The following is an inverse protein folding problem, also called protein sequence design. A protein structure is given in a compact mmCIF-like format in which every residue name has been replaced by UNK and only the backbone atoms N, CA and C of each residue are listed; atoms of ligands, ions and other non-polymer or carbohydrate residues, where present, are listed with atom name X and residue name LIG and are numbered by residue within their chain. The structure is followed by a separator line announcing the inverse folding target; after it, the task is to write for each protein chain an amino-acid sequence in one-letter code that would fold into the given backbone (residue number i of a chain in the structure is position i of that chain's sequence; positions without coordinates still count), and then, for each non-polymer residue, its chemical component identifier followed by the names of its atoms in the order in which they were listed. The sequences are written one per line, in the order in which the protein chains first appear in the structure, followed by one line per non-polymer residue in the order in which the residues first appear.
data_IF_130985428633
#
_entry.id   IF_130985428633
#
_cell.length_a   1.000
_cell.length_b   1.000
_cell.length_c   1.000
_cell.angle_alpha   90.00
_cell.angle_beta   90.00
_cell.angle_gamma   90.00
#
_symmetry.space_group_name_H-M   'P 1'
#
loop_
_entity.id
_entity.type
_entity.pdbx_description
1 polymer ?
#
# COMPACT_ATOMS: atom_id res chain seq x y z
N UNK A 1 -7.03 2.33 -6.57
CA UNK A 1 -7.70 1.63 -5.98
C UNK A 1 -8.67 2.53 -6.22
N UNK A 2 -10.12 2.26 -5.42
CA UNK A 2 -11.07 2.96 -5.95
C UNK A 2 -12.26 2.41 -4.78
N UNK A 3 -12.42 3.40 -4.54
CA UNK A 3 -14.05 3.20 -3.15
C UNK A 3 -15.01 2.24 -3.62
N UNK A 4 -14.89 0.89 -2.89
CA UNK A 4 -16.42 -0.08 -2.74
C UNK A 4 -17.78 1.06 -3.02
N UNK A 5 -18.41 0.79 -3.76
CA UNK A 5 -19.84 1.53 -3.63
C UNK A 5 -20.61 0.43 -2.57
N UNK A 6 -22.01 1.02 -2.19
CA UNK A 6 -22.69 0.29 -1.09
C UNK A 6 -23.01 -0.98 -2.15
N UNK A 7 -22.85 -2.42 -0.96
CA UNK A 7 -23.52 -3.58 -1.54
C UNK A 7 -24.97 -3.81 -1.58
N UNK A 8 -25.97 -2.92 -2.36
CA UNK A 8 -27.14 -3.61 -2.40
C UNK A 8 -27.43 -4.85 -3.01
N UNK A 9 -28.03 -5.91 -2.25
CA UNK A 9 -28.32 -6.93 -2.50
C UNK A 9 -29.32 -7.02 -3.29
N UNK A 10 -29.49 -6.67 -4.13
CA UNK A 10 -30.73 -6.75 -5.21
C UNK A 10 -30.99 -8.30 -5.94
N UNK A 11 -31.61 -8.62 -5.38
CA UNK A 11 -32.75 -9.46 -6.09
C UNK A 11 -33.17 -8.91 -7.39
N UNK A 12 -33.33 -9.41 -8.33
CA UNK A 12 -33.93 -9.61 -9.77
C UNK A 12 -35.22 -8.68 -9.63
N UNK A 13 -35.40 -7.69 -10.65
CA UNK A 13 -35.90 -7.29 -11.93
C UNK A 13 -35.51 -6.08 -12.69
N UNK A 14 -35.61 -6.79 -14.15
CA UNK A 14 -35.18 -6.49 -15.43
C UNK A 14 -35.98 -4.63 -15.67
N UNK A 15 -35.24 -3.59 -15.96
CA UNK A 15 -35.80 -3.25 -17.29
C UNK A 15 -34.80 -1.64 -17.31
N UNK A 16 -34.38 -2.14 -18.92
CA UNK A 16 -33.07 -0.83 -19.69
C UNK A 16 -33.81 0.42 -19.65
N UNK A 17 -32.63 1.36 -19.49
CA UNK A 17 -31.80 2.22 -20.11
C UNK A 17 -30.75 2.78 -20.17
N UNK A 18 -30.18 2.23 -21.41
CA UNK A 18 -28.55 2.39 -21.49
C UNK A 18 -28.14 4.01 -21.67
N UNK A 19 -27.30 4.60 -20.75
CA UNK A 19 -26.44 5.79 -21.06
C UNK A 19 -24.68 5.49 -21.23
N UNK A 20 -24.19 6.32 -21.46
CA UNK A 20 -22.47 5.01 -21.97
C UNK A 20 -21.78 5.04 -20.74
N UNK A 21 -21.54 3.98 -20.51
CA UNK A 21 -20.79 3.34 -19.59
C UNK A 21 -19.15 3.44 -20.30
N UNK A 22 -18.62 4.02 -19.22
CA UNK A 22 -17.02 3.70 -18.97
C UNK A 22 -17.03 2.17 -18.15
N UNK A 23 -16.82 1.36 -19.47
CA UNK A 23 -16.31 -0.03 -18.95
C UNK A 23 -16.38 -0.69 -18.21
N UNK A 24 -17.37 -0.65 -16.74
CA UNK A 24 -17.90 -1.31 -15.58
C UNK A 24 -19.24 -1.37 -15.17
N UNK A 25 -19.77 -2.12 -15.88
CA UNK A 25 -21.12 -1.99 -15.81
C UNK A 25 -21.98 -2.41 -14.73
N UNK A 26 -22.03 -1.20 -14.00
CA UNK A 26 -22.62 -1.71 -12.48
C UNK A 26 -23.01 0.65 -12.23
N UNK A 27 -24.97 0.26 -12.66
CA UNK A 27 -25.09 1.91 -12.52
C UNK A 27 -25.33 2.34 -11.06
N UNK A 28 -25.16 1.46 -10.22
CA UNK A 28 -25.12 1.92 -8.76
C UNK A 28 -24.17 2.89 -8.04
N UNK A 29 -22.69 1.98 -8.85
CA UNK A 29 -21.41 2.46 -8.59
C UNK A 29 -21.02 3.73 -9.08
N UNK A 30 -21.80 4.30 -10.00
CA UNK A 30 -21.01 6.01 -10.79
C UNK A 30 -21.73 6.24 -9.47
N UNK A 31 -23.04 6.46 -9.15
CA UNK A 31 -23.62 7.55 -8.17
C UNK A 31 -22.92 7.81 -7.11
N UNK A 32 -22.12 6.69 -6.11
CA UNK A 32 -21.64 6.55 -5.09
C UNK A 32 -20.35 7.33 -4.77
N UNK A 33 -19.30 7.68 -5.95
CA UNK A 33 -18.48 8.45 -5.71
C UNK A 33 -18.34 9.41 -6.39
N UNK A 34 -18.15 10.78 -5.59
CA UNK A 34 -18.12 12.03 -5.93
C UNK A 34 -17.04 12.31 -7.50
N UNK A 35 -17.30 12.88 -8.45
CA UNK A 35 -16.23 13.15 -9.58
C UNK A 35 -15.71 14.67 -9.67
N UNK A 36 -14.36 14.32 -10.14
CA UNK A 36 -13.84 16.14 -9.72
C UNK A 36 -13.13 16.09 -11.49
N UNK A 37 -13.53 17.48 -12.22
CA UNK A 37 -13.34 17.43 -13.34
C UNK A 37 -11.39 18.09 -13.27
N UNK A 38 -11.05 17.23 -13.87
CA UNK A 38 -9.52 17.86 -14.58
C UNK A 38 -9.61 18.96 -15.56
N UNK A 39 -9.23 19.89 -15.42
CA UNK A 39 -9.16 21.38 -16.15
C UNK A 39 -8.25 20.66 -17.17
N UNK A 40 -8.50 20.43 -18.53
CA UNK A 40 -7.59 20.41 -19.65
C UNK A 40 -7.19 21.27 -20.57
N UNK A 41 -6.13 21.50 -20.96
CA UNK A 41 -5.42 22.29 -21.42
C UNK A 41 -6.34 22.72 -22.75
N UNK A 42 -6.99 23.77 -23.34
CA UNK A 42 -7.29 24.36 -24.33
C UNK A 42 -7.94 23.68 -25.63
N UNK A 43 -7.94 22.09 -25.47
CA UNK A 43 -7.62 21.47 -26.85
C UNK A 43 -8.07 19.97 -26.34
N UNK A 44 -8.63 19.61 -25.10
CA UNK A 44 -8.69 18.24 -24.79
C UNK A 44 -10.05 18.38 -23.90
N UNK A 45 -10.96 17.92 -24.26
CA UNK A 45 -12.58 17.86 -23.44
C UNK A 45 -12.01 17.43 -22.32
N UNK A 46 -12.55 17.85 -21.22
CA UNK A 46 -11.81 17.92 -19.34
C UNK A 46 -12.50 15.98 -19.39
N UNK A 47 -11.16 15.37 -18.55
CA UNK A 47 -12.17 13.96 -17.97
C UNK A 47 -12.27 14.39 -16.97
N UNK A 48 -13.85 13.56 -16.58
CA UNK A 48 -14.35 13.61 -15.39
C UNK A 48 -13.70 12.35 -14.69
N UNK A 49 -12.60 12.97 -13.38
CA UNK A 49 -12.18 11.84 -12.48
C UNK A 49 -12.82 11.42 -11.52
N UNK A 50 -12.97 10.22 -11.06
CA UNK A 50 -14.03 10.00 -9.79
C UNK A 50 -12.81 10.02 -8.61
N UNK A 51 -13.17 10.50 -7.47
CA UNK A 51 -12.61 10.44 -6.57
C UNK A 51 -12.23 9.22 -5.64
N UNK A 52 -11.01 9.20 -5.42
CA UNK A 52 -10.67 7.99 -4.99
C UNK A 52 -11.07 7.31 -3.50
N UNK A 53 -10.77 8.36 -2.57
CA UNK A 53 -11.28 8.88 -1.40
C UNK A 53 -12.21 9.04 -0.57
N UNK A 54 -13.18 9.54 -1.36
CA UNK A 54 -14.32 9.86 -0.62
C UNK A 54 -15.49 9.47 -1.86
N UNK A 55 -17.13 8.97 -0.48
CA UNK A 55 -17.96 8.53 -1.57
C UNK A 55 -18.84 9.47 -0.56
N UNK A 56 -20.47 9.38 -1.57
CA UNK A 56 -21.68 10.10 -0.94
C UNK A 56 -22.20 9.74 0.26
N UNK A 57 -22.82 10.72 1.29
CA UNK A 57 -23.63 10.14 2.51
C UNK A 57 -24.76 10.24 2.18
N UNK A 58 -25.52 9.32 1.49
CA UNK A 58 -27.20 9.57 1.07
C UNK A 58 -27.35 8.46 1.29
N UNK A 59 -28.81 8.14 1.60
CA UNK A 59 -29.35 6.67 1.53
C UNK A 59 -29.91 6.16 0.04
N UNK A 60 -28.79 5.09 -0.34
CA UNK A 60 -28.41 4.70 -1.76
C UNK A 60 -29.69 3.97 -2.10
N UNK A 61 -30.43 3.52 -0.81
CA UNK A 61 -31.69 2.86 -1.18
C UNK A 61 -33.09 3.66 -1.52
N UNK A 62 -32.83 4.73 -0.75
CA UNK A 62 -34.28 5.97 -1.21
C UNK A 62 -33.93 6.27 -2.83
N UNK A 63 -32.49 6.80 -3.26
CA UNK A 63 -32.16 6.72 -4.67
C UNK A 63 -32.25 6.37 -5.48
N UNK A 64 -32.24 4.59 -5.38
CA UNK A 64 -32.89 3.90 -6.13
C UNK A 64 -34.21 3.81 -6.51
N UNK A 65 -34.89 3.93 -5.31
CA UNK A 65 -36.21 3.63 -5.21
C UNK A 65 -37.00 5.07 -5.99
N UNK A 66 -36.45 6.29 -5.80
CA UNK A 66 -36.89 7.23 -6.85
C UNK A 66 -36.38 7.53 -7.88
N UNK A 67 -35.53 6.29 -8.48
CA UNK A 67 -34.88 6.20 -9.83
C UNK A 67 -34.07 7.26 -10.49
N UNK A 68 -33.32 7.77 -9.07
CA UNK A 68 -32.06 9.44 -9.81
C UNK A 68 -31.12 8.39 -10.27
N UNK A 69 -30.54 9.06 -11.48
CA UNK A 69 -29.71 8.30 -12.56
C UNK A 69 -28.16 9.12 -12.50
N UNK A 70 -28.43 9.84 -11.86
CA UNK A 70 -27.10 11.36 -11.82
C UNK A 70 -26.81 11.49 -10.45
N UNK A 71 -25.53 11.42 -9.71
CA UNK A 71 -25.57 11.69 -8.12
C UNK A 71 -25.20 13.56 -8.61
N UNK A 72 -25.83 13.93 -7.71
CA UNK A 72 -26.09 15.63 -7.52
C UNK A 72 -25.06 16.21 -6.86
N UNK A 73 -24.16 17.17 -7.61
CA UNK A 73 -22.99 17.48 -6.59
C UNK A 73 -22.80 18.19 -5.23
N UNK A 74 -24.23 18.83 -5.21
CA UNK A 74 -24.81 19.29 -3.61
C UNK A 74 -25.08 18.00 -2.62
N UNK A 75 -24.79 16.67 -2.74
CA UNK A 75 -24.97 15.80 -1.60
C UNK A 75 -23.58 15.75 -1.25
N UNK A 76 -23.83 15.67 0.67
CA UNK A 76 -22.62 15.57 1.24
C UNK A 76 -21.28 14.54 1.14
N UNK A 77 -20.24 14.69 1.43
CA UNK A 77 -19.35 13.45 1.38
C UNK A 77 -18.63 13.36 2.75
N UNK A 78 -18.69 11.86 2.63
CA UNK A 78 -17.75 11.05 3.76
C UNK A 78 -17.04 10.38 3.22
N UNK A 79 -15.59 10.17 4.19
CA UNK A 79 -14.57 9.01 4.00
C UNK A 79 -14.97 7.35 3.36
N UNK A 80 -14.48 7.22 2.51
CA UNK A 80 -14.80 5.64 2.17
C UNK A 80 -14.97 4.36 3.05
N UNK A 81 -15.90 4.14 3.44
CA UNK A 81 -16.41 2.87 4.64
C UNK A 81 -16.85 1.65 4.00
N UNK A 82 -17.30 1.39 3.10
CA UNK A 82 -17.99 0.04 2.23
C UNK A 82 -16.88 -0.86 1.92
N UNK A 83 -15.32 -0.82 2.29
CA UNK A 83 -14.12 -1.34 1.80
C UNK A 83 -13.58 -0.85 0.20
N UNK A 84 -12.46 -1.09 0.07
CA UNK A 84 -11.88 -0.68 -1.24
C UNK A 84 -11.88 -1.52 -2.32
N UNK A 85 -11.82 -1.24 -3.42
CA UNK A 85 -11.47 -2.24 -5.13
C UNK A 85 -10.44 -1.99 -5.84
N UNK A 86 -9.42 -2.74 -5.23
CA UNK A 86 -7.75 -2.36 -6.91
C UNK A 86 -8.17 -3.15 -7.50
N UNK A 87 -7.48 -2.09 -8.32
CA UNK A 87 -7.33 -2.50 -9.98
C UNK A 87 -5.70 -3.38 -10.00
N UNK A 88 -5.99 -4.51 -10.34
CA UNK A 88 -4.38 -5.39 -10.22
C UNK A 88 -4.03 -5.07 -12.06
N UNK A 89 -4.37 -4.25 -13.18
CA UNK A 89 -3.49 -4.53 -14.10
C UNK A 89 -2.71 -4.24 -13.90
N UNK A 90 -2.19 -2.71 -13.63
CA UNK A 90 -0.84 -2.87 -13.41
C UNK A 90 0.12 -3.14 -12.42
N UNK A 91 -0.28 -3.66 -11.27
CA UNK A 91 0.39 -4.39 -10.45
C UNK A 91 -0.42 -5.72 -10.20
N UNK A 92 0.04 -6.93 -11.08
CA UNK A 92 -1.02 -7.82 -10.52
C UNK A 92 -0.87 -8.96 -9.03
N UNK A 93 -0.68 -7.92 -8.03
CA UNK A 93 -0.44 -8.68 -6.67
C UNK A 93 -1.00 -8.00 -5.50
N UNK A 94 -1.28 -8.53 -4.72
CA UNK A 94 -1.45 -8.04 -3.35
C UNK A 94 -0.28 -7.43 -2.53
N UNK A 95 -0.49 -6.14 -1.56
CA UNK A 95 0.93 -5.24 -1.17
C UNK A 95 0.30 -5.47 0.34
N UNK A 96 1.52 -5.28 1.31
CA UNK A 96 1.07 -4.69 2.65
C UNK A 96 -0.23 -3.66 2.33
N UNK A 97 -0.07 -2.71 1.50
CA UNK A 97 -1.16 -1.47 1.65
C UNK A 97 -2.13 -1.88 0.89
N UNK A 98 -2.52 -2.72 0.48
CA UNK A 98 -3.74 -3.08 0.04
C UNK A 98 -4.47 -4.13 1.10
N UNK A 99 -3.50 -5.30 1.55
CA UNK A 99 -4.34 -5.38 2.41
C UNK A 99 -4.43 -5.36 4.01
N UNK A 100 -3.79 -4.09 4.36
CA UNK A 100 -4.29 -3.74 5.41
C UNK A 100 -5.06 -2.03 5.54
N UNK A 101 -5.18 -1.68 4.22
CA UNK A 101 -6.18 -0.91 3.56
C UNK A 101 -5.41 0.22 3.99
N UNK A 102 -3.89 0.80 3.65
CA UNK A 102 -3.13 2.21 4.07
C UNK A 102 -3.32 2.87 3.00
N UNK A 103 -4.63 3.50 2.56
CA UNK A 103 -5.29 4.02 1.89
C UNK A 103 -5.93 5.51 2.30
N UNK A 104 -5.44 6.74 1.66
CA UNK A 104 -6.19 7.57 2.09
C UNK A 104 -5.51 7.98 3.29
N UNK A 105 -6.63 8.17 4.24
CA UNK A 105 -6.16 8.80 5.39
C UNK A 105 -5.01 7.92 6.37
N UNK A 106 -5.23 6.64 6.22
CA UNK A 106 -4.02 5.55 6.68
C UNK A 106 -2.84 5.50 5.40
N UNK A 107 -2.73 6.83 4.55
CA UNK A 107 -1.57 6.10 3.30
C UNK A 107 -0.40 6.76 4.07
N UNK A 108 -0.44 7.06 5.16
CA UNK A 108 0.41 7.62 5.62
C UNK A 108 1.53 6.61 6.56
N UNK A 109 0.47 5.48 6.84
CA UNK A 109 1.17 4.28 7.49
C UNK A 109 2.12 3.30 6.86
N UNK A 110 2.44 3.15 5.11
CA UNK A 110 3.32 3.03 4.57
C UNK A 110 4.27 3.34 4.72
N UNK A 111 4.41 4.91 4.19
CA UNK A 111 5.66 5.72 5.02
C UNK A 111 6.40 5.68 6.45
N UNK A 112 5.39 5.30 7.33
CA UNK A 112 5.59 5.29 8.70
C UNK A 112 6.41 3.76 8.87
N UNK A 113 6.21 2.52 8.22
CA UNK A 113 6.54 1.60 8.02
C UNK A 113 8.12 1.43 7.28
N UNK A 114 8.80 2.67 6.41
CA UNK A 114 9.45 2.83 5.73
C UNK A 114 10.52 3.50 6.87
N UNK A 115 9.90 4.82 7.54
CA UNK A 115 10.94 5.38 8.05
C UNK A 115 11.10 3.86 9.42
N UNK A 116 10.20 3.65 10.10
CA UNK A 116 11.02 2.23 11.45
C UNK A 116 11.53 1.26 10.62
N UNK A 117 11.73 1.38 9.17
CA UNK A 117 13.03 0.64 8.36
C UNK A 117 14.29 0.84 8.89
N UNK A 118 13.88 2.17 8.44
CA UNK A 118 15.65 3.19 8.48
C UNK A 118 16.11 2.96 10.19
N UNK A 119 15.51 3.66 11.11
CA UNK A 119 15.45 3.55 12.09
C UNK A 119 16.32 2.36 12.21
N UNK A 120 15.48 1.25 12.05
CA UNK A 120 16.27 -0.22 12.25
C UNK A 120 17.55 -0.44 11.80
N UNK A 121 17.65 0.08 10.84
CA UNK A 121 19.10 0.14 10.05
C UNK A 121 20.59 0.95 10.90
N UNK A 122 20.16 2.00 11.01
CA UNK A 122 20.94 2.72 12.02
C UNK A 122 21.62 2.22 13.33
N UNK A 123 20.05 1.70 13.99
CA UNK A 123 20.16 1.11 15.23
C UNK A 123 21.03 -0.42 14.64
N UNK A 124 20.77 -1.45 13.71
CA UNK A 124 21.30 -2.42 13.78
C UNK A 124 23.07 -2.14 13.28
N UNK A 125 23.26 -0.79 12.47
CA UNK A 125 24.87 -0.61 11.55
C UNK A 125 25.59 -0.61 13.11
N UNK A 126 24.83 0.20 13.66
CA UNK A 126 25.98 0.37 15.19
C UNK A 126 26.19 -0.82 16.00
N UNK A 127 25.14 -1.89 16.75
CA UNK A 127 25.18 -2.94 16.68
C UNK A 127 26.06 -4.03 16.52
N UNK A 128 25.85 -4.23 15.11
CA UNK A 128 26.84 -5.04 14.60
C UNK A 128 27.81 -4.82 14.29
N UNK A 129 28.32 -3.67 13.98
CA UNK A 129 29.62 -2.58 13.86
C UNK A 129 30.59 -3.04 15.30
N UNK A 130 30.17 -2.90 16.01
CA UNK A 130 30.84 -3.34 17.59
C UNK A 130 30.40 -4.49 17.67
N UNK A 131 29.52 -5.46 17.38
CA UNK A 131 29.64 -7.11 17.07
C UNK A 131 30.84 -7.39 16.41
N UNK A 132 31.27 -6.84 15.22
CA UNK A 132 32.18 -7.23 14.07
C UNK A 132 33.49 -6.71 14.52
N UNK A 133 33.73 -6.32 15.79
CA UNK A 133 35.12 -5.46 16.15
C UNK A 133 35.52 -6.25 17.19
N UNK A 134 34.35 -6.92 18.31
CA UNK A 134 34.74 -7.65 19.14
C UNK A 134 34.83 -9.24 19.17
N UNK A 135 33.82 -9.39 18.29
CA UNK A 135 33.55 -11.12 17.93
C UNK A 135 33.91 -11.69 16.74
N UNK A 136 34.22 -11.11 15.88
CA UNK A 136 34.85 -10.72 14.26
C UNK A 136 33.51 -10.70 13.37
N UNK A 137 34.18 -10.71 12.09
CA UNK A 137 33.07 -10.14 10.93
C UNK A 137 32.13 -11.24 10.18
N UNK A 138 32.74 -12.63 10.79
CA UNK A 138 31.83 -13.59 10.35
C UNK A 138 30.74 -14.30 10.86
N UNK A 139 31.02 -14.08 12.54
CA UNK A 139 29.68 -14.62 13.10
C UNK A 139 29.25 -13.45 13.52
N UNK A 140 29.45 -12.05 13.03
CA UNK A 140 28.18 -10.78 13.21
C UNK A 140 27.51 -11.14 12.14
N UNK A 141 28.34 -11.27 10.92
CA UNK A 141 27.46 -11.32 9.62
C UNK A 141 26.05 -12.66 9.02
N UNK A 142 26.69 -14.07 9.79
CA UNK A 142 25.68 -14.91 10.27
C UNK A 142 24.56 -14.55 11.06
N UNK A 143 25.39 -13.83 12.57
CA UNK A 143 23.69 -12.95 12.93
C UNK A 143 23.13 -11.81 12.40
N UNK A 144 23.12 -11.47 11.58
CA UNK A 144 22.35 -10.13 11.25
C UNK A 144 21.70 -10.97 9.90
N UNK A 145 21.72 -11.94 9.22
CA UNK A 145 21.57 -13.04 7.78
C UNK A 145 20.26 -13.40 8.59
N UNK A 146 20.62 -13.89 10.30
CA UNK A 146 19.57 -15.47 10.67
C UNK A 146 18.42 -14.06 11.21
N UNK A 147 18.68 -12.85 11.84
CA UNK A 147 17.87 -12.49 12.06
C UNK A 147 16.83 -11.80 10.83
N UNK A 148 17.41 -11.40 9.69
CA UNK A 148 16.52 -10.82 8.55
C UNK A 148 16.08 -11.94 7.97
N UNK A 149 16.35 -13.05 8.14
CA UNK A 149 15.52 -13.91 7.44
C UNK A 149 14.81 -14.78 8.33
N UNK A 150 14.51 -14.88 9.87
CA UNK A 150 12.93 -14.84 10.50
C UNK A 150 12.45 -13.95 10.55
N UNK A 151 12.68 -12.41 10.35
CA UNK A 151 11.51 -11.51 10.59
C UNK A 151 11.16 -11.37 9.29
N UNK A 152 11.72 -11.55 7.85
CA UNK A 152 11.39 -11.42 6.89
C UNK A 152 9.86 -13.19 6.52
N UNK A 153 10.64 -14.20 7.30
CA UNK A 153 9.38 -15.23 7.12
C UNK A 153 8.21 -14.61 8.20
N UNK A 154 8.44 -14.25 9.26
CA UNK A 154 7.57 -13.80 10.21
C UNK A 154 7.06 -12.83 9.25
N UNK A 155 7.25 -11.47 8.66
CA UNK A 155 6.25 -10.55 8.02
C UNK A 155 5.11 -11.39 7.30
N UNK A 156 5.69 -12.38 6.85
CA UNK A 156 4.20 -12.90 5.80
C UNK A 156 3.29 -13.76 6.78
N UNK A 157 2.99 -13.35 8.06
CA UNK A 157 1.78 -14.21 8.70
C UNK A 157 1.57 -12.95 9.69
N UNK A 158 2.16 -11.97 9.37
CA UNK A 158 1.60 -10.47 10.55
C UNK A 158 0.26 -10.00 9.87
N UNK A 159 -0.55 -10.21 10.96
CA UNK A 159 -2.11 -9.50 10.84
C UNK A 159 -2.63 -8.19 11.40
N UNK A 160 -1.60 -7.94 11.85
CA UNK A 160 -1.36 -6.05 12.85
C UNK A 160 0.09 -5.33 12.04
N UNK A 161 -0.80 -4.10 11.94
CA UNK A 161 0.29 -2.69 11.96
C UNK A 161 1.64 -2.77 12.53
N UNK A 162 0.94 -3.13 13.97
CA UNK A 162 2.45 -3.17 15.28
C UNK A 162 3.44 -4.40 14.72
N UNK A 163 2.72 -5.83 14.50
CA UNK A 163 3.86 -6.49 14.14
C UNK A 163 3.88 -6.33 12.88
N UNK A 164 3.54 -5.68 11.98
CA UNK A 164 4.52 -5.76 10.71
C UNK A 164 5.30 -4.28 10.90
N UNK A 165 5.27 -3.66 11.86
CA UNK A 165 6.25 -2.33 11.81
C UNK A 165 7.60 -2.80 12.68
N UNK A 166 7.26 -4.03 13.66
CA UNK A 166 8.84 -4.65 14.09
C UNK A 166 9.01 -5.27 13.57
N UNK A 167 8.55 -5.95 12.83
CA UNK A 167 9.08 -6.88 11.57
C UNK A 167 10.11 -5.87 10.82
N UNK A 168 9.22 -5.06 10.72
CA UNK A 168 10.05 -3.88 9.23
C UNK A 168 11.28 -2.83 10.34
N UNK A 169 11.46 -3.07 11.69
CA UNK A 169 12.34 -2.66 11.79
C UNK A 169 13.11 -3.79 12.35
N UNK A 170 13.08 -5.34 12.30
CA UNK A 170 13.88 -6.31 12.14
C UNK A 170 14.78 -6.34 10.86
N UNK A 171 13.77 -6.24 10.02
CA UNK A 171 14.44 -6.42 8.38
C UNK A 171 15.43 -5.40 8.56
N UNK A 172 15.17 -4.09 8.35
CA UNK A 172 15.95 -2.99 8.18
C UNK A 172 17.33 -3.25 9.29
N UNK A 173 17.06 -3.77 10.42
CA UNK A 173 18.27 -3.73 11.49
C UNK A 173 19.41 -4.92 10.66
N UNK A 174 19.00 -6.05 10.27
CA UNK A 174 19.87 -6.85 9.14
C UNK A 174 20.64 -6.22 7.80
N UNK A 175 19.31 -5.30 6.88
CA UNK A 175 19.56 -5.11 5.54
C UNK A 175 20.76 -4.73 5.54
N UNK A 176 21.30 -2.67 5.83
CA UNK A 176 22.33 -2.16 5.91
C UNK A 176 23.42 -3.23 6.14
N UNK A 177 23.63 -4.12 6.70
CA UNK A 177 24.83 -4.69 7.32
C UNK A 177 24.89 -6.01 6.51
N UNK A 178 23.98 -6.33 5.73
CA UNK A 178 24.01 -7.38 5.03
C UNK A 178 24.95 -7.42 4.07
N UNK A 179 24.88 -5.92 2.99
CA UNK A 179 26.05 -5.53 2.27
C UNK A 179 27.02 -4.94 2.47
N UNK A 180 27.46 -4.02 3.48
CA UNK A 180 28.49 -3.09 3.93
C UNK A 180 29.56 -4.12 4.45
N UNK A 181 29.23 -5.70 5.19
CA UNK A 181 29.61 -6.33 5.92
C UNK A 181 30.43 -7.72 4.55
N UNK A 182 29.68 -7.76 3.37
CA UNK A 182 30.21 -8.47 1.74
C UNK A 182 31.32 -7.38 1.56
N UNK A 183 31.05 -6.17 1.16
CA UNK A 183 32.31 -5.77 0.37
C UNK A 183 33.13 -5.50 1.36
N UNK A 184 33.28 -5.60 2.53
CA UNK A 184 34.52 -5.13 3.50
C UNK A 184 35.16 -6.72 3.80
N UNK A 185 34.55 -7.28 3.58
CA UNK A 185 35.21 -9.27 3.50
C UNK A 185 35.83 -9.48 1.95
N UNK A 186 35.36 -8.56 1.16
CA UNK A 186 36.23 -8.24 -0.64
C UNK A 186 37.16 -7.65 -0.84
N UNK A 187 37.10 -6.65 0.02
CA UNK A 187 38.48 -5.52 -0.01
C UNK A 187 39.28 -6.23 0.78
N UNK A 188 38.61 -7.49 2.04
CA UNK A 188 40.26 -7.53 3.20
C UNK A 188 40.74 -8.65 2.02
N UNK A 189 40.13 -9.12 1.33
CA UNK A 189 40.44 -10.56 0.84
C UNK A 189 41.10 -10.17 -0.55
N UNK A 190 40.68 -9.22 -0.88
CA UNK A 190 42.09 -9.04 -2.10
C UNK A 190 42.93 -7.54 -2.00
N UNK A 191 42.99 -7.50 -0.38
CA UNK A 191 44.22 -7.05 -0.32
C UNK A 191 45.36 -7.45 0.59
N UNK A 192 44.51 -9.03 1.37
CA UNK A 192 45.51 -10.22 1.72
C UNK A 192 46.26 -11.24 0.20
N UNK A 193 45.46 -11.13 -0.61
CA UNK A 193 46.06 -12.41 -1.57
C UNK A 193 47.00 -11.10 -2.63
N UNK A 194 47.00 -9.93 -2.43
CA UNK A 194 48.06 -9.00 -3.37
C UNK A 194 49.41 -8.85 -2.36
N UNK A 195 49.26 -9.17 -1.22
CA UNK A 195 50.61 -9.02 0.20
C UNK A 195 51.08 -10.73 -0.17
N UNK A 196 50.73 -11.92 -0.87
CA UNK A 196 51.29 -12.87 -1.06
C UNK A 196 51.70 -12.74 -2.65
#
# INVERSE_FOLDING_TARGET
MRCEGPKTTTTTTSASLQVPTPADGNFTRALAIPVHYEHGNEFEDGSAVYSKCSMYAVNFTEVLANNIRKADPSWPTQPCRSGWEYNFTDVPYRTAATDFEWVCENAYLSTLSQSIFFVGAIVGGLLFGWIADRYGRIPALAGCNVIGFVAGVVTAFVGNFWQFALCRFLVGFAFDNCFTMMYILAFYLKGIVKKF
#
